data_IF_534904360674
#
_entry.id   IF_534904360674
#
_cell.length_a   1.000
_cell.length_b   1.000
_cell.length_c   1.000
_cell.angle_alpha   90.00
_cell.angle_beta   90.00
_cell.angle_gamma   90.00
#
_symmetry.space_group_name_H-M   'P 1'
#
loop_
_entity.id
_entity.type
_entity.pdbx_description
1 polymer ?
#
# COMPACT_ATOMS: atom_id res chain seq x y z
N UNK A 1 -20.74 -37.53 9.72
CA UNK A 1 -21.83 -36.87 9.57
C UNK A 1 -22.24 -35.77 10.65
N UNK A 2 -21.92 -34.22 10.63
CA UNK A 2 -21.90 -32.99 11.15
C UNK A 2 -20.36 -32.32 10.97
N UNK A 3 -19.91 -31.61 9.95
CA UNK A 3 -19.81 -29.97 10.35
C UNK A 3 -20.04 -29.41 11.27
N UNK A 4 -18.38 -28.96 11.44
CA UNK A 4 -18.36 -27.43 12.58
C UNK A 4 -17.59 -26.70 10.95
N UNK A 5 -19.14 -25.70 10.78
CA UNK A 5 -18.44 -24.77 9.96
C UNK A 5 -18.45 -23.49 10.89
N UNK A 6 -17.09 -23.03 10.80
CA UNK A 6 -16.51 -21.88 11.12
C UNK A 6 -16.24 -20.84 10.06
N UNK A 7 -17.25 -20.52 9.98
CA UNK A 7 -17.59 -18.97 8.93
C UNK A 7 -18.30 -18.36 9.83
N UNK A 8 -17.61 -17.31 10.51
CA UNK A 8 -18.21 -16.04 10.63
C UNK A 8 -17.37 -15.02 9.91
N UNK A 9 -17.62 -14.42 9.38
CA UNK A 9 -17.30 -13.01 8.36
C UNK A 9 -17.50 -12.21 9.54
N UNK A 10 -16.90 -11.35 10.07
CA UNK A 10 -16.73 -10.01 10.97
C UNK A 10 -14.87 -9.18 10.20
N UNK A 11 -15.78 -8.23 9.42
CA UNK A 11 -14.32 -7.55 9.28
C UNK A 11 -13.55 -7.01 10.51
N UNK A 12 -12.81 -7.51 10.75
CA UNK A 12 -11.37 -6.73 11.32
C UNK A 12 -10.48 -6.80 10.50
N UNK A 13 -9.56 -5.54 10.25
CA UNK A 13 -8.73 -5.48 10.08
C UNK A 13 -8.05 -5.98 11.03
N UNK A 14 -7.15 -7.57 10.52
CA UNK A 14 -6.31 -7.90 11.21
C UNK A 14 -5.03 -7.42 11.29
N UNK A 15 -4.77 -6.16 12.06
CA UNK A 15 -3.57 -5.99 11.91
C UNK A 15 -2.92 -6.47 12.98
N UNK A 16 -1.74 -7.37 11.83
CA UNK A 16 -0.28 -8.08 12.56
C UNK A 16 0.23 -7.27 13.64
N UNK A 17 0.48 -7.98 15.10
CA UNK A 17 0.71 -7.00 16.08
C UNK A 17 2.13 -6.25 15.36
N UNK A 18 2.56 -5.11 16.15
CA UNK A 18 3.62 -4.50 15.69
C UNK A 18 5.03 -4.87 15.21
N UNK A 19 5.15 -6.09 16.32
CA UNK A 19 6.46 -6.58 16.01
C UNK A 19 6.64 -7.80 15.21
N UNK A 20 5.46 -8.21 14.59
CA UNK A 20 5.13 -9.36 13.78
C UNK A 20 6.56 -9.53 13.15
N UNK A 21 7.05 -10.69 12.63
CA UNK A 21 8.04 -10.71 11.55
C UNK A 21 7.41 -11.42 10.48
N UNK A 22 8.21 -11.32 9.00
CA UNK A 22 7.46 -11.79 8.02
C UNK A 22 8.55 -13.30 8.21
N UNK A 23 7.43 -14.62 8.64
CA UNK A 23 8.22 -15.69 8.58
C UNK A 23 7.24 -16.94 8.11
N UNK A 24 7.74 -18.24 8.42
CA UNK A 24 7.25 -19.45 8.50
C UNK A 24 6.91 -20.22 9.79
N UNK A 25 5.65 -20.71 9.44
CA UNK A 25 4.79 -21.33 10.88
C UNK A 25 4.55 -22.58 10.60
N UNK A 26 5.28 -23.76 11.56
CA UNK A 26 4.71 -24.86 10.70
C UNK A 26 3.83 -25.78 11.95
N UNK A 27 2.29 -26.23 11.24
CA UNK A 27 1.67 -26.45 12.26
C UNK A 27 1.02 -28.06 12.22
N UNK A 28 1.42 -28.80 13.15
CA UNK A 28 0.79 -29.81 12.76
C UNK A 28 -0.85 -29.72 13.34
N UNK A 29 -1.52 -30.76 12.47
CA UNK A 29 -2.90 -30.93 12.50
C UNK A 29 -3.12 -32.42 13.25
N UNK A 30 -4.20 -32.60 13.89
CA UNK A 30 -4.44 -34.04 14.46
C UNK A 30 -4.57 -35.03 13.36
N UNK A 31 -4.50 -35.15 11.80
CA UNK A 31 -4.30 -36.31 11.20
C UNK A 31 -3.26 -36.63 10.65
N UNK A 32 -1.68 -35.65 10.89
CA UNK A 32 -0.64 -36.07 10.47
C UNK A 32 0.00 -35.04 9.85
N UNK A 33 -1.04 -34.59 8.78
CA UNK A 33 -0.55 -32.71 7.91
C UNK A 33 0.04 -32.15 8.79
N UNK A 34 0.98 -31.77 8.09
CA UNK A 34 2.17 -30.48 8.50
C UNK A 34 1.43 -29.25 7.10
N UNK A 35 1.28 -28.03 8.35
CA UNK A 35 0.72 -26.87 7.49
C UNK A 35 2.17 -26.01 7.91
N UNK A 36 2.03 -25.64 6.35
CA UNK A 36 3.19 -24.19 6.33
C UNK A 36 2.34 -23.38 6.20
N UNK A 37 2.12 -22.20 6.98
CA UNK A 37 1.79 -20.61 7.03
C UNK A 37 2.88 -19.69 6.68
N UNK A 38 2.82 -19.14 5.82
CA UNK A 38 3.67 -17.95 5.36
C UNK A 38 2.92 -16.55 5.66
N UNK A 39 3.89 -15.42 5.80
CA UNK A 39 2.91 -14.22 6.14
C UNK A 39 4.21 -13.34 7.28
N UNK A 40 2.86 -12.27 8.08
CA UNK A 40 3.63 -11.95 9.25
C UNK A 40 2.90 -12.26 10.85
N UNK A 41 4.02 -12.91 11.45
CA UNK A 41 3.94 -13.73 12.40
C UNK A 41 4.74 -13.14 13.55
N UNK A 42 3.77 -13.61 15.19
CA UNK A 42 4.46 -13.30 16.27
C UNK A 42 3.78 -14.86 16.92
N UNK A 43 4.49 -15.30 17.44
CA UNK A 43 4.77 -17.27 17.94
C UNK A 43 3.64 -17.53 16.91
N UNK A 44 2.23 -18.14 17.27
CA UNK A 44 1.45 -18.77 16.78
C UNK A 44 0.25 -17.91 16.37
N UNK A 45 0.08 -16.56 16.55
CA UNK A 45 -0.61 -15.16 15.95
C UNK A 45 0.15 -14.67 14.92
N UNK A 46 -0.74 -14.36 13.92
CA UNK A 46 -0.57 -13.42 13.04
C UNK A 46 -1.37 -13.60 11.27
N UNK A 47 -0.83 -13.33 10.22
CA UNK A 47 -1.46 -13.63 9.11
C UNK A 47 -0.83 -14.26 8.26
N UNK A 48 -1.37 -14.93 7.33
CA UNK A 48 -0.69 -15.50 6.18
C UNK A 48 -1.65 -16.62 5.43
N UNK A 49 -0.81 -17.23 4.75
CA UNK A 49 -1.74 -18.32 3.88
C UNK A 49 -0.67 -19.69 4.32
N UNK A 50 -1.67 -20.41 4.62
CA UNK A 50 -1.21 -21.26 5.08
C UNK A 50 -1.81 -22.40 4.37
N UNK A 51 -0.60 -23.45 4.04
CA UNK A 51 -0.71 -24.74 2.87
C UNK A 51 -0.18 -25.65 3.41
N UNK A 52 -0.74 -26.87 2.84
CA UNK A 52 -0.40 -28.43 3.33
C UNK A 52 1.08 -28.54 2.85
N UNK A 53 1.86 -29.40 3.84
CA UNK A 53 3.49 -29.74 3.38
C UNK A 53 3.20 -31.18 2.31
N UNK A 54 3.82 -31.25 1.47
CA UNK A 54 4.00 -32.21 0.24
C UNK A 54 2.21 -32.06 -0.25
N UNK A 55 1.54 -31.36 -0.62
CA UNK A 55 0.27 -31.79 -1.16
C UNK A 55 0.48 -31.03 -2.67
N UNK A 56 0.54 -32.51 -3.76
CA UNK A 56 1.23 -32.07 -4.94
C UNK A 56 0.13 -32.67 -5.90
N UNK A 57 -0.39 -31.56 -6.83
CA UNK A 57 -0.71 -31.72 -8.47
C UNK A 57 -2.21 -31.54 -8.86
N UNK A 58 -2.24 -30.97 -9.71
CA UNK A 58 -3.61 -30.96 -10.56
C UNK A 58 -3.34 -30.77 -11.54
N UNK A 59 -1.34 -30.91 -12.34
CA UNK A 59 -1.87 -30.40 -13.41
C UNK A 59 -2.22 -29.19 -14.26
N UNK A 60 -0.70 -28.52 -14.13
CA UNK A 60 -1.21 -26.87 -14.70
C UNK A 60 -0.04 -26.54 -14.38
N UNK A 61 -0.07 -24.70 -14.73
CA UNK A 61 0.85 -23.71 -14.73
C UNK A 61 0.79 -23.55 -12.98
N UNK A 62 0.29 -24.21 -12.07
CA UNK A 62 0.06 -24.18 -10.47
C UNK A 62 0.80 -25.51 -10.08
N UNK A 63 1.42 -25.16 -8.90
CA UNK A 63 2.03 -26.49 -8.06
C UNK A 63 0.77 -27.41 -7.09
N UNK A 64 -0.36 -26.82 -6.61
CA UNK A 64 -1.51 -27.16 -6.59
C UNK A 64 -3.15 -26.03 -6.06
N UNK A 65 -3.95 -26.53 -5.55
CA UNK A 65 -5.14 -25.33 -5.70
C UNK A 65 -5.83 -26.45 -4.53
N UNK A 66 -6.17 -25.94 -3.73
CA UNK A 66 -7.42 -26.32 -2.76
C UNK A 66 -8.74 -25.47 -2.52
N UNK A 67 -9.89 -25.79 -2.85
CA UNK A 67 -10.98 -25.32 -3.02
C UNK A 67 -12.40 -25.63 -3.83
N UNK A 68 -13.14 -25.10 -3.90
CA UNK A 68 -14.43 -25.41 -4.62
C UNK A 68 -13.64 -25.50 -6.45
N UNK A 69 -14.62 -26.34 -7.03
CA UNK A 69 -13.84 -26.87 -8.33
C UNK A 69 -15.88 -26.94 -8.93
N UNK A 70 -16.00 -26.11 -10.00
CA UNK A 70 -17.14 -26.70 -10.65
C UNK A 70 -16.56 -26.53 -11.93
N UNK A 71 -17.70 -27.20 -12.78
CA UNK A 71 -17.39 -27.87 -14.47
C UNK A 71 -16.12 -27.81 -14.76
N UNK A 72 -15.27 -28.43 -13.90
CA UNK A 72 -13.69 -28.69 -14.37
C UNK A 72 -12.95 -26.97 -13.66
N UNK A 73 -13.63 -26.59 -13.08
CA UNK A 73 -12.72 -25.34 -12.90
C UNK A 73 -12.43 -24.84 -11.97
N UNK A 74 -11.72 -23.85 -11.06
CA UNK A 74 -11.61 -23.30 -10.04
C UNK A 74 -12.70 -22.17 -9.54
N UNK A 75 -13.93 -22.68 -9.27
CA UNK A 75 -14.65 -21.62 -8.98
C UNK A 75 -15.38 -21.73 -7.40
N UNK A 76 -15.75 -20.76 -6.61
CA UNK A 76 -15.64 -20.29 -5.47
C UNK A 76 -14.87 -20.49 -4.39
N UNK A 77 -14.72 -20.73 -3.21
CA UNK A 77 -13.18 -20.27 -2.08
C UNK A 77 -12.30 -20.91 -2.60
N UNK A 78 -11.04 -20.92 -2.65
CA UNK A 78 -9.71 -21.77 -2.52
C UNK A 78 -8.44 -20.75 -1.94
N UNK A 79 -7.49 -21.76 -2.22
CA UNK A 79 -6.32 -21.45 -1.90
C UNK A 79 -5.54 -22.07 -3.23
N UNK A 80 -4.78 -21.24 -4.05
CA UNK A 80 -3.90 -21.23 -5.18
C UNK A 80 -2.76 -21.18 -4.96
N UNK A 81 -1.63 -21.82 -5.13
CA UNK A 81 -0.07 -21.99 -4.60
C UNK A 81 0.49 -22.08 -6.36
N UNK A 82 1.08 -21.17 -6.85
CA UNK A 82 1.96 -20.82 -7.78
C UNK A 82 3.11 -21.97 -8.11
N UNK A 83 4.11 -21.79 -9.39
CA UNK A 83 4.88 -22.78 -9.22
C UNK A 83 6.19 -22.13 -8.40
N UNK A 84 5.97 -20.54 -8.44
CA UNK A 84 7.16 -19.72 -7.82
C UNK A 84 6.96 -19.63 -6.30
N UNK A 85 6.38 -20.43 -5.74
CA UNK A 85 5.72 -20.28 -4.13
C UNK A 85 4.91 -19.26 -4.19
N UNK A 86 4.82 -18.02 -4.96
CA UNK A 86 3.71 -17.34 -4.82
C UNK A 86 1.95 -18.06 -4.12
N UNK A 87 0.82 -17.18 -3.64
CA UNK A 87 -0.09 -17.54 -2.99
C UNK A 87 -1.07 -17.10 -2.96
N UNK A 88 -2.27 -17.31 -3.39
CA UNK A 88 -3.38 -16.56 -3.13
C UNK A 88 -4.33 -17.50 -2.95
N UNK A 89 -5.24 -16.74 -1.76
CA UNK A 89 -6.55 -17.19 -1.16
C UNK A 89 -7.64 -16.54 -1.21
N UNK A 90 -8.75 -16.84 -2.08
CA UNK A 90 -9.73 -16.06 -2.04
C UNK A 90 -11.30 -16.56 -3.05
N UNK A 91 -11.78 -15.83 -3.74
CA UNK A 91 -12.77 -15.89 -4.81
C UNK A 91 -11.75 -16.13 -5.85
N UNK A 92 -12.77 -17.14 -6.49
CA UNK A 92 -12.25 -17.51 -7.80
C UNK A 92 -13.45 -17.87 -8.98
N UNK A 93 -13.69 -17.35 -9.93
CA UNK A 93 -14.11 -17.70 -11.32
C UNK A 93 -13.26 -18.21 -12.32
N UNK A 94 -13.33 -18.90 -13.22
CA UNK A 94 -13.06 -19.93 -14.41
C UNK A 94 -11.89 -19.92 -14.08
N UNK A 95 -11.03 -20.30 -12.98
CA UNK A 95 -9.77 -20.70 -12.84
C UNK A 95 -8.65 -19.42 -12.54
N UNK A 96 -9.58 -18.24 -11.91
CA UNK A 96 -8.58 -17.17 -12.04
C UNK A 96 -9.25 -16.71 -10.83
N UNK A 97 -8.37 -15.78 -9.89
CA UNK A 97 -9.06 -15.25 -8.85
C UNK A 97 -10.21 -13.73 -9.11
N UNK A 98 -11.04 -13.73 -8.87
CA UNK A 98 -11.82 -13.25 -9.17
C UNK A 98 -12.97 -12.67 -7.77
N UNK A 99 -12.88 -11.36 -7.48
CA UNK A 99 -13.84 -11.05 -6.16
C UNK A 99 -12.77 -10.61 -5.17
N UNK A 100 -13.02 -10.96 -3.97
CA UNK A 100 -12.05 -11.22 -2.52
C UNK A 100 -11.32 -11.88 -2.56
N UNK A 101 -9.69 -11.32 -2.07
CA UNK A 101 -8.60 -12.79 -1.68
C UNK A 101 -7.59 -11.88 -1.33
N UNK A 102 -6.99 -12.23 -1.10
CA UNK A 102 -5.58 -12.17 -0.42
C UNK A 102 -4.04 -12.50 -1.38
N UNK A 103 -3.48 -12.27 -2.20
CA UNK A 103 -2.09 -12.61 -2.71
C UNK A 103 -0.91 -12.43 -1.91
N UNK A 104 -0.17 -13.39 -2.05
CA UNK A 104 1.13 -13.10 -1.38
C UNK A 104 2.27 -13.50 -2.70
N UNK A 105 3.25 -12.57 -2.40
CA UNK A 105 4.47 -12.41 -3.12
C UNK A 105 5.48 -13.02 -2.15
N UNK A 106 5.89 -14.27 -2.49
CA UNK A 106 6.86 -15.00 -1.63
C UNK A 106 7.70 -14.62 -1.28
N UNK A 107 8.64 -14.48 -2.71
CA UNK A 107 10.18 -14.14 -2.93
C UNK A 107 10.44 -12.77 -2.34
N UNK A 108 9.44 -12.26 -2.55
CA UNK A 108 9.64 -10.36 -2.45
C UNK A 108 8.99 -9.98 -0.93
N UNK A 109 8.28 -10.93 -0.32
CA UNK A 109 7.36 -10.58 1.31
C UNK A 109 6.66 -9.44 0.30
N UNK A 110 6.28 -9.45 -0.48
CA UNK A 110 4.51 -8.39 -0.72
C UNK A 110 3.58 -8.77 -0.87
N UNK A 111 2.35 -8.36 -0.39
CA UNK A 111 0.80 -8.91 0.25
C UNK A 111 0.22 -7.47 -0.66
N UNK A 112 -0.89 -8.34 -1.22
CA UNK A 112 -2.32 -7.37 -1.65
C UNK A 112 -3.21 -8.03 -1.19
N UNK A 113 -4.39 -7.32 -0.54
CA UNK A 113 -5.23 -7.92 -0.18
C UNK A 113 -6.61 -6.84 -0.55
N UNK A 114 -7.42 -7.72 -1.28
CA UNK A 114 -8.82 -6.49 -1.98
C UNK A 114 -9.09 -7.27 -3.10
N UNK A 115 -9.79 -6.82 -3.65
CA UNK A 115 -10.54 -6.99 -4.59
C UNK A 115 -10.05 -7.58 -6.27
N UNK A 116 -10.13 -8.56 -6.81
CA UNK A 116 -9.48 -9.01 -7.78
C UNK A 116 -10.65 -8.91 -9.03
N UNK A 117 -10.13 -9.01 -10.06
CA UNK A 117 -11.01 -9.64 -11.64
C UNK A 117 -10.03 -10.17 -12.46
N UNK A 118 -10.40 -10.98 -13.35
CA UNK A 118 -10.13 -12.20 -14.47
C UNK A 118 -8.21 -12.30 -13.75
N UNK A 119 -7.81 -12.09 -12.47
CA UNK A 119 -6.28 -12.64 -12.05
C UNK A 119 -5.47 -11.48 -11.88
N UNK A 120 -6.37 -10.70 -11.90
CA UNK A 120 -5.35 -8.85 -11.62
C UNK A 120 -6.08 -8.05 -10.26
N UNK A 121 -5.18 -7.50 -10.19
CA UNK A 121 -5.84 -6.29 -8.59
C UNK A 121 -6.48 -4.94 -9.20
N UNK A 122 -7.75 -5.76 -8.88
CA UNK A 122 -8.63 -4.50 -9.26
C UNK A 122 -10.30 -3.66 -7.91
N UNK A 123 -10.33 -2.77 -8.45
CA UNK A 123 -11.23 -2.00 -7.44
C UNK A 123 -10.50 -1.72 -6.00
N UNK A 124 -10.89 -1.96 -4.72
CA UNK A 124 -10.33 -1.42 -3.70
C UNK A 124 -8.87 -2.12 -3.24
N UNK A 125 -8.23 -2.17 -2.26
CA UNK A 125 -7.23 -2.62 -1.95
C UNK A 125 -6.16 -2.36 -1.00
N UNK A 126 -5.38 -3.26 -0.28
CA UNK A 126 -4.23 -2.91 0.63
C UNK A 126 -2.45 -3.53 -0.49
N UNK A 127 -2.01 -3.10 -0.49
CA UNK A 127 -0.73 -3.36 -1.11
C UNK A 127 0.70 -3.25 -0.20
N UNK A 128 0.70 -4.08 0.27
CA UNK A 128 2.30 -3.66 1.23
C UNK A 128 3.05 -4.52 0.62
N UNK A 129 4.29 -3.84 0.90
CA UNK A 129 5.77 -4.13 0.37
C UNK A 129 7.18 -4.55 1.08
N UNK A 130 7.56 -5.04 1.10
CA UNK A 130 8.62 -5.43 2.43
C UNK A 130 9.46 -4.70 3.31
N UNK A 131 9.44 -3.16 2.34
CA UNK A 131 10.07 -2.61 2.84
C UNK A 131 9.14 -1.85 4.37
N UNK A 132 7.98 -2.66 4.42
CA UNK A 132 6.44 -1.95 5.39
C UNK A 132 5.81 -0.69 4.19
N UNK A 133 6.98 -0.06 3.19
CA UNK A 133 6.07 0.86 2.34
C UNK A 133 4.20 0.12 2.15
N UNK A 134 3.25 0.95 2.40
CA UNK A 134 1.98 0.38 1.84
C UNK A 134 1.01 1.62 0.75
N UNK A 135 0.33 0.85 0.24
CA UNK A 135 -0.77 1.59 -0.61
C UNK A 135 -2.35 1.10 -0.16
N UNK A 136 -2.97 1.81 0.13
CA UNK A 136 -4.47 1.61 0.34
C UNK A 136 -5.05 2.33 -0.64
N UNK A 137 -6.26 1.97 -1.15
CA UNK A 137 -6.59 2.77 -2.59
C UNK A 137 -7.31 1.72 -3.66
N UNK A 138 -7.67 2.63 -4.85
CA UNK A 138 -7.96 2.10 -5.79
C UNK A 138 -7.22 1.39 -6.97
N UNK A 139 -7.49 0.26 -7.77
CA UNK A 139 -6.65 -0.47 -8.32
C UNK A 139 -7.06 -1.20 -9.96
N UNK A 140 -6.26 -0.47 -10.91
CA UNK A 140 -7.17 -1.40 -12.00
C UNK A 140 -5.95 -1.89 -12.67
N UNK A 141 -6.05 -2.99 -13.48
CA UNK A 141 -5.11 -3.60 -14.12
C UNK A 141 -3.56 -3.88 -13.45
N UNK A 142 -3.84 -4.22 -12.28
CA UNK A 142 -2.70 -4.66 -11.03
C UNK A 142 -2.14 -3.18 -10.61
N UNK A 143 -2.30 -2.02 -10.88
CA UNK A 143 -2.08 -1.00 -10.54
C UNK A 143 -2.67 0.01 -9.38
N UNK A 144 -1.74 0.55 -8.34
CA UNK A 144 -2.57 2.09 -8.21
C UNK A 144 -3.14 2.95 -9.61
N UNK A 145 -4.43 3.45 -9.06
CA UNK A 145 -5.30 3.76 -9.63
C UNK A 145 -6.25 4.60 -8.80
N UNK A 146 -6.35 5.79 -9.48
CA UNK A 146 -8.50 6.59 -8.72
C UNK A 146 -7.15 7.36 -7.47
N UNK A 147 -8.17 7.57 -6.81
CA UNK A 147 -7.65 7.51 -5.40
C UNK A 147 -7.53 6.81 -4.04
N UNK A 148 -6.06 6.77 -3.35
CA UNK A 148 -5.54 6.07 -2.56
C UNK A 148 -4.51 7.38 -1.75
N UNK A 149 -3.91 6.40 -0.61
CA UNK A 149 -3.09 6.74 -0.43
C UNK A 149 -1.85 5.86 0.29
N UNK A 150 -0.67 6.43 -0.51
CA UNK A 150 0.15 5.63 -0.33
C UNK A 150 1.00 6.44 1.25
N UNK A 151 1.67 5.17 2.05
CA UNK A 151 2.76 5.98 3.71
C UNK A 151 4.18 4.55 2.72
N UNK A 152 4.80 5.71 3.35
CA UNK A 152 6.47 5.46 2.59
C UNK A 152 6.82 5.20 4.38
N UNK A 153 8.07 4.04 4.55
CA UNK A 153 8.56 3.87 6.10
C UNK A 153 10.28 4.12 5.94
N UNK A 154 10.39 4.24 6.99
CA UNK A 154 11.94 4.21 7.16
C UNK A 154 12.01 3.73 9.15
N UNK A 155 13.26 2.60 8.75
CA UNK A 155 13.58 2.66 10.50
C UNK A 155 12.55 1.69 10.69
N UNK A 156 11.24 1.49 10.39
CA UNK A 156 9.80 0.42 10.69
C UNK A 156 8.95 1.59 11.23
N UNK A 157 9.24 3.25 11.14
CA UNK A 157 8.46 4.24 11.41
C UNK A 157 7.76 4.62 10.24
N UNK A 158 6.87 5.27 10.17
CA UNK A 158 6.19 6.59 8.99
C UNK A 158 7.02 7.37 8.66
N UNK A 159 7.92 7.47 7.14
CA UNK A 159 8.65 8.46 7.41
C UNK A 159 7.82 9.85 6.48
N UNK A 160 6.94 9.44 5.79
CA UNK A 160 5.72 10.56 5.07
C UNK A 160 4.72 9.73 4.63
N UNK A 161 3.67 10.50 3.78
CA UNK A 161 3.01 9.57 2.88
C UNK A 161 2.17 11.09 2.04
N UNK A 162 1.61 10.37 0.67
CA UNK A 162 0.58 11.05 0.39
C UNK A 162 -0.72 10.67 0.24
N UNK A 163 -1.52 11.22 0.26
CA UNK A 163 -3.02 11.29 -0.02
C UNK A 163 -3.34 12.00 -1.37
N UNK A 164 -4.07 11.31 -2.20
CA UNK A 164 -4.66 11.58 -3.34
C UNK A 164 -4.90 11.06 -4.82
N UNK A 165 -4.63 11.55 -5.98
CA UNK A 165 -4.67 10.97 -7.09
C UNK A 165 -3.23 10.18 -8.25
N UNK A 166 -4.29 8.68 -8.35
CA UNK A 166 -3.15 7.98 -9.28
C UNK A 166 -3.56 7.68 -10.51
N UNK A 167 -2.57 7.60 -11.09
CA UNK A 167 -2.76 6.77 -12.65
C UNK A 167 -1.70 6.16 -13.26
N UNK A 168 -2.12 4.79 -13.72
CA UNK A 168 -0.98 3.91 -14.17
C UNK A 168 0.03 3.84 -12.86
N UNK A 169 0.21 3.89 -11.48
CA UNK A 169 0.61 3.46 -10.79
C UNK A 169 1.50 4.63 -10.24
N UNK A 170 1.32 5.70 -11.06
CA UNK A 170 2.04 6.92 -10.82
C UNK A 170 0.99 7.96 -9.88
N UNK A 171 1.95 9.13 -9.27
CA UNK A 171 1.10 9.98 -8.57
C UNK A 171 1.01 10.88 -9.41
N UNK A 172 -0.74 11.40 -9.80
CA UNK A 172 -0.77 12.39 -10.57
C UNK A 172 -1.96 12.94 -10.13
N UNK A 173 -1.87 14.16 -10.62
CA UNK A 173 -3.22 15.01 -10.29
C UNK A 173 -2.76 15.66 -8.85
N UNK A 174 -4.40 16.08 -8.18
CA UNK A 174 -4.49 16.42 -6.77
C UNK A 174 -4.19 15.94 -5.64
N UNK A 175 -3.51 16.05 -4.89
CA UNK A 175 -3.02 15.55 -3.47
C UNK A 175 -2.39 16.29 -2.32
N UNK A 176 -2.01 15.19 -1.35
CA UNK A 176 -1.67 16.02 0.02
C UNK A 176 -0.75 15.21 0.03
N UNK A 177 1.08 15.59 0.71
CA UNK A 177 2.00 14.87 1.08
C UNK A 177 1.91 15.60 2.56
N UNK A 178 2.29 14.86 3.39
CA UNK A 178 2.42 14.61 5.12
C UNK A 178 4.09 14.16 5.59
N UNK A 179 4.94 14.80 5.67
CA UNK A 179 6.21 14.09 6.70
C UNK A 179 5.75 13.98 7.82
N UNK A 180 6.63 13.03 8.50
CA UNK A 180 7.02 12.83 10.07
C UNK A 180 7.45 14.02 10.88
N UNK A 181 7.64 15.12 10.41
CA UNK A 181 8.14 16.16 11.08
C UNK A 181 6.34 16.98 10.66
N UNK A 182 5.77 16.73 10.95
CA UNK A 182 4.25 17.45 10.91
C UNK A 182 3.90 18.58 9.38
N UNK A 183 4.75 18.34 8.51
CA UNK A 183 4.95 19.48 7.73
C UNK A 183 3.72 18.50 6.63
N UNK A 184 3.12 19.41 6.14
CA UNK A 184 1.74 18.94 5.01
C UNK A 184 1.81 19.99 3.95
N UNK A 185 1.69 19.57 2.61
CA UNK A 185 1.81 20.42 1.29
C UNK A 185 0.81 19.88 0.45
N UNK A 186 0.02 20.50 0.14
CA UNK A 186 -1.34 20.21 -0.69
C UNK A 186 -0.74 20.77 -1.70
N UNK A 187 -1.39 20.46 -3.00
CA UNK A 187 -0.73 20.57 -4.84
C UNK A 187 -1.17 19.77 -5.87
N UNK A 188 -0.74 19.77 -6.89
CA UNK A 188 -0.70 19.16 -8.29
C UNK A 188 0.63 18.88 -8.12
N UNK A 189 0.42 17.27 -8.88
CA UNK A 189 1.49 16.54 -8.75
C UNK A 189 1.31 15.99 -10.44
N UNK A 190 2.71 15.86 -11.04
CA UNK A 190 2.52 14.93 -11.84
C UNK A 190 4.21 14.04 -12.13
N UNK A 191 3.94 13.04 -12.06
CA UNK A 191 4.90 11.44 -12.49
C UNK A 191 5.79 12.23 -10.91
N UNK A 192 4.80 11.82 -9.64
CA UNK A 192 5.29 11.55 -8.82
C UNK A 192 5.93 13.12 -7.96
N UNK A 193 5.78 14.25 -8.67
CA UNK A 193 6.61 15.17 -8.02
C UNK A 193 5.40 16.51 -7.95
N UNK A 194 5.18 16.50 -6.68
CA UNK A 194 5.00 18.34 -6.55
C UNK A 194 5.19 19.21 -7.54
N UNK A 195 4.46 19.81 -8.44
CA UNK A 195 5.01 21.05 -9.72
C UNK A 195 3.78 21.57 -9.82
N UNK A 196 4.25 23.07 -9.74
CA UNK A 196 3.20 23.79 -9.91
C UNK A 196 2.83 24.31 -8.55
N UNK A 197 1.35 25.47 -8.60
CA UNK A 197 0.53 26.03 -7.14
C UNK A 197 0.55 25.02 -6.20
N UNK A 198 1.01 25.04 -5.40
CA UNK A 198 0.63 24.37 -3.97
C UNK A 198 1.14 25.27 -2.67
N UNK A 199 0.06 24.60 -1.17
CA UNK A 199 0.39 25.55 0.00
C UNK A 199 0.56 24.64 1.12
N UNK A 200 1.90 24.63 1.48
CA UNK A 200 3.14 24.02 2.87
C UNK A 200 2.33 24.54 4.08
N UNK A 201 2.02 23.74 5.13
CA UNK A 201 2.02 24.55 6.38
C UNK A 201 2.97 23.71 7.17
N UNK A 202 3.66 24.46 8.29
CA UNK A 202 4.85 23.77 8.54
C UNK A 202 3.92 23.63 10.42
N UNK A 203 4.98 22.43 11.09
CA UNK A 203 4.39 22.84 12.64
C UNK A 203 4.83 24.00 13.60
N UNK A 204 4.57 24.28 14.23
CA UNK A 204 4.28 25.10 15.63
C UNK A 204 5.42 25.58 15.86
N UNK A 205 6.41 24.69 15.94
CA UNK A 205 8.02 24.76 16.17
C UNK A 205 9.09 25.37 15.12
N UNK A 206 8.51 25.09 13.44
CA UNK A 206 9.51 25.73 12.49
C UNK A 206 9.03 27.12 12.94
N UNK A 207 10.22 27.92 11.87
CA UNK A 207 10.37 29.07 11.92
C UNK A 207 9.47 29.51 10.94
N UNK A 208 8.90 28.82 10.10
CA UNK A 208 7.99 28.62 8.66
C UNK A 208 6.65 28.42 9.40
N UNK A 209 5.62 29.19 9.18
CA UNK A 209 4.29 28.71 9.70
C UNK A 209 3.72 28.31 8.04
N UNK A 210 3.85 29.06 7.38
CA UNK A 210 3.21 28.39 5.79
C UNK A 210 3.67 28.69 4.61
N UNK A 211 3.90 28.56 3.55
CA UNK A 211 3.99 29.25 2.00
C UNK A 211 3.14 28.67 1.48
N UNK A 212 2.78 28.90 0.32
CA UNK A 212 1.82 29.15 -0.93
C UNK A 212 2.37 29.95 -1.80
N UNK A 213 2.68 28.90 -3.03
CA UNK A 213 3.19 29.97 -4.57
C UNK A 213 3.86 28.52 -5.11
N UNK A 214 4.11 29.10 -6.07
CA UNK A 214 5.27 27.73 -7.60
C UNK A 214 5.95 26.77 -6.56
N UNK A 215 5.89 25.12 -6.65
CA UNK A 215 6.74 24.52 -6.58
C UNK A 215 7.14 23.90 -7.81
N UNK A 216 8.32 23.34 -7.48
CA UNK A 216 9.16 22.41 -8.62
C UNK A 216 9.71 20.77 -8.27
N UNK A 217 9.45 20.06 -8.19
CA UNK A 217 10.49 18.77 -7.21
C UNK A 217 9.68 19.13 -5.50
N UNK A 218 8.71 19.76 -5.28
CA UNK A 218 8.05 20.24 -3.71
C UNK A 218 8.97 21.23 -3.08
N UNK A 219 9.85 22.22 -3.86
CA UNK A 219 10.50 22.81 -3.37
C UNK A 219 10.48 24.29 -3.84
N UNK A 220 9.84 25.44 -3.09
CA UNK A 220 9.44 26.81 -3.44
C UNK A 220 10.02 27.31 -5.07
N UNK A 221 9.96 27.65 -6.26
CA UNK A 221 10.70 27.86 -7.49
C UNK A 221 9.47 28.40 -8.26
N UNK A 222 9.99 30.02 -8.59
CA UNK A 222 8.89 30.80 -8.85
C UNK A 222 8.32 31.96 -7.83
N UNK A 223 6.78 31.53 -7.81
CA UNK A 223 6.27 33.26 -6.96
C UNK A 223 5.51 32.74 -5.84
N UNK A 224 5.96 33.02 -4.69
CA UNK A 224 5.33 32.76 -3.78
C UNK A 224 5.24 33.64 -2.21
N UNK A 225 4.12 33.02 -1.55
CA UNK A 225 4.25 34.08 -0.06
C UNK A 225 4.58 33.11 0.76
N UNK A 226 5.54 33.50 2.36
CA UNK A 226 5.83 32.90 3.22
C UNK A 226 5.78 33.43 4.42
N UNK A 227 5.29 32.44 4.65
CA UNK A 227 4.62 33.34 6.37
C UNK A 227 5.50 32.96 7.33
N UNK A 228 6.01 33.45 8.51
CA UNK A 228 7.39 33.26 9.33
C UNK A 228 6.10 33.18 10.81
N UNK A 229 6.83 32.02 11.68
CA UNK A 229 5.81 31.89 12.87
C UNK A 229 5.95 33.29 13.94
N UNK A 230 6.78 34.23 13.76
CA UNK A 230 6.31 35.46 14.37
C UNK A 230 5.74 36.75 13.52
N UNK A 231 4.47 35.68 12.26
CA UNK A 231 3.35 36.63 11.47
C UNK A 231 4.16 37.46 10.47
N UNK A 232 5.67 37.46 10.50
CA UNK A 232 6.22 38.51 9.43
C UNK A 232 5.86 37.69 8.05
N UNK A 233 5.47 38.12 6.51
CA UNK A 233 5.73 37.86 5.42
C UNK A 233 6.71 38.04 4.43
N UNK A 234 7.33 37.12 3.39
CA UNK A 234 7.89 37.88 2.10
C UNK A 234 6.94 37.19 1.49
N UNK A 235 6.67 38.15 -0.16
CA UNK A 235 5.97 37.67 -1.10
C UNK A 235 7.35 37.76 -2.05
N UNK A 236 7.60 37.41 -3.19
CA UNK A 236 8.15 37.42 -4.24
C UNK A 236 8.82 36.14 -5.12
N UNK A 237 9.97 35.93 -5.85
CA UNK A 237 10.32 34.83 -6.32
C UNK A 237 11.14 33.82 -5.75
N UNK A 238 11.46 32.67 -5.63
CA UNK A 238 11.79 32.15 -4.90
C UNK A 238 12.45 31.07 -6.25
N UNK A 239 14.01 30.33 -5.65
CA UNK A 239 14.66 29.73 -6.83
C UNK A 239 14.77 28.17 -5.50
N UNK A 240 14.95 27.22 -6.20
CA UNK A 240 15.20 25.94 -5.33
C UNK A 240 15.30 25.77 -3.76
N UNK A 241 14.15 26.82 -3.55
CA UNK A 241 13.65 26.49 -2.17
C UNK A 241 13.81 28.20 -1.43
N UNK A 242 15.06 28.72 -1.48
CA UNK A 242 14.91 30.46 -1.26
C UNK A 242 14.58 31.11 -1.79
N UNK A 243 14.40 32.30 -0.86
CA UNK A 243 13.79 33.37 -1.53
C UNK A 243 14.48 34.46 -2.25
N UNK A 244 14.56 35.29 -3.77
CA UNK A 244 15.15 35.85 -4.20
C UNK A 244 15.74 36.74 -3.74
N UNK A 245 17.05 37.08 -4.17
CA UNK A 245 17.52 38.45 -2.96
C UNK A 245 16.67 39.42 -3.45
N UNK A 246 15.83 40.74 -3.10
CA UNK A 246 15.28 41.52 -3.62
C UNK A 246 16.28 42.07 -4.00
N UNK A 247 16.27 42.76 -5.48
CA UNK A 247 17.53 44.11 -6.09
C UNK A 247 16.72 45.54 -5.19
N UNK A 248 15.74 45.39 -4.86
CA UNK A 248 15.68 46.50 -3.83
C UNK A 248 16.45 46.37 -2.47
N UNK A 249 17.40 46.98 -2.12
CA UNK A 249 17.85 47.49 -1.01
C UNK A 249 16.99 48.59 -0.56
N UNK A 250 15.48 48.22 0.31
CA UNK A 250 14.75 49.08 0.63
C UNK A 250 14.60 49.27 2.32
N UNK A 251 14.85 50.11 2.77
CA UNK A 251 15.18 50.85 4.07
C UNK A 251 14.45 50.55 4.95
#
# INVERSE_FOLDING_TARGET
MALAVVSTLLGLISIAPADAKYGYLELKGGNQDVWRCEGQFQGNSGQGICVIQGEKDIGGPYKYYRGDIRNKTFDGNGTLVYENDDRYQGQMKNGRPNGKGVFLAVADNRRYEGTFQNGEFHGRGTYSFANGDRYVGQFAGGQPHGIGKFTFFKEGQPAYSYDGQFYLGVINGKGVVTNADGTVCNGTFYNNTLSGKGTCTFPKASTFQSYTGELYNGRPNGRGTVVYANGKRYTGEFREGKPGLSKDGGK
#
